data_IF_393588762082
#
_entry.id   IF_393588762082
#
_cell.length_a   1.000
_cell.length_b   1.000
_cell.length_c   1.000
_cell.angle_alpha   90.00
_cell.angle_beta   90.00
_cell.angle_gamma   90.00
#
_symmetry.space_group_name_H-M   'P 1'
#
loop_
_entity.id
_entity.type
_entity.pdbx_description
1 polymer ?
#
# COMPACT_ATOMS: atom_id res chain seq x y z
N UNK A 1 -2.19 9.20 16.27
CA UNK A 1 -1.78 8.62 15.15
C UNK A 1 -0.09 8.62 15.47
N UNK A 2 0.48 7.32 15.83
CA UNK A 2 1.99 7.13 16.94
C UNK A 2 2.98 6.96 15.08
N UNK A 3 4.30 7.86 15.46
CA UNK A 3 5.33 7.09 14.49
C UNK A 3 6.16 7.05 15.01
N UNK A 4 7.28 5.96 14.32
CA UNK A 4 8.53 5.81 14.52
C UNK A 4 9.41 5.85 13.39
N UNK A 5 10.56 5.58 13.95
CA UNK A 5 11.80 5.94 12.86
C UNK A 5 12.20 4.30 13.41
N UNK A 6 12.17 3.14 12.26
CA UNK A 6 12.41 1.79 12.20
C UNK A 6 13.98 1.80 11.17
N UNK A 7 14.99 1.55 11.45
CA UNK A 7 15.92 1.80 10.19
C UNK A 7 15.70 2.57 8.91
N UNK A 8 15.79 3.61 10.04
CA UNK A 8 15.38 5.42 9.44
C UNK A 8 14.44 5.67 8.01
N UNK A 9 13.27 4.15 8.05
CA UNK A 9 11.97 4.78 7.59
C UNK A 9 10.80 4.73 8.64
N UNK A 10 10.42 6.10 8.30
CA UNK A 10 9.17 6.74 9.26
C UNK A 10 8.29 5.72 9.14
N UNK A 11 7.88 4.84 9.87
CA UNK A 11 6.67 4.68 10.24
C UNK A 11 5.24 4.63 10.74
N UNK A 12 4.37 4.59 10.28
CA UNK A 12 3.00 5.74 10.97
C UNK A 12 1.51 4.12 11.26
N UNK A 13 1.24 4.42 13.12
CA UNK A 13 0.62 3.26 13.08
C UNK A 13 -1.43 4.50 13.70
N UNK A 14 -2.04 4.09 12.67
CA UNK A 14 -3.11 5.12 13.40
C UNK A 14 -3.77 4.17 14.82
N UNK A 15 -4.52 4.91 15.65
CA UNK A 15 -5.05 4.36 16.64
C UNK A 15 -6.14 3.41 16.90
N UNK A 16 -6.87 3.90 15.26
CA UNK A 16 -8.41 3.30 14.96
C UNK A 16 -8.11 3.61 13.46
N UNK A 17 -9.51 3.14 13.50
CA UNK A 17 -10.05 3.60 11.37
C UNK A 17 -10.53 4.49 11.27
N UNK A 18 -11.08 5.33 12.50
CA UNK A 18 -11.49 6.71 12.83
C UNK A 18 -10.26 7.59 12.38
N UNK A 19 -9.50 7.75 13.10
CA UNK A 19 -8.29 8.09 13.13
C UNK A 19 -7.50 8.06 11.16
N UNK A 20 -7.33 6.88 10.84
CA UNK A 20 -7.23 6.73 9.58
C UNK A 20 -7.45 7.18 8.32
N UNK A 21 -9.42 7.17 8.73
CA UNK A 21 -9.76 8.00 7.93
C UNK A 21 -9.94 9.43 7.79
N UNK A 22 -9.78 10.30 8.91
CA UNK A 22 -9.25 11.34 9.27
C UNK A 22 -7.79 11.78 8.90
N UNK A 23 -6.93 10.98 8.88
CA UNK A 23 -5.57 11.24 7.68
C UNK A 23 -5.96 11.33 6.59
N UNK A 24 -6.63 10.38 5.68
CA UNK A 24 -6.98 10.59 4.40
C UNK A 24 -7.96 11.91 4.00
N UNK A 25 -8.93 12.13 5.12
CA UNK A 25 -9.52 13.11 4.89
C UNK A 25 -8.77 14.57 4.31
N UNK A 26 -7.83 14.64 5.47
CA UNK A 26 -6.49 15.74 5.74
C UNK A 26 -5.95 15.75 4.05
N UNK A 27 -5.81 14.52 3.92
CA UNK A 27 -4.68 14.53 2.82
C UNK A 27 -5.10 14.83 1.41
N UNK A 28 -6.76 14.84 1.57
CA UNK A 28 -7.46 14.77 0.26
C UNK A 28 -7.47 16.59 0.31
N UNK A 29 -7.90 16.90 1.32
CA UNK A 29 -8.41 18.80 1.83
C UNK A 29 -6.80 19.46 1.42
N UNK A 30 -5.78 19.00 1.55
CA UNK A 30 -4.38 19.48 1.31
C UNK A 30 -4.04 19.93 -0.07
N UNK A 31 -3.58 21.13 -0.16
CA UNK A 31 -3.20 21.62 -1.12
C UNK A 31 -1.42 20.73 -2.06
N UNK A 32 -1.00 19.80 -1.10
CA UNK A 32 0.74 19.59 -1.30
C UNK A 32 0.43 18.34 -1.74
N UNK A 33 0.87 17.35 -2.79
CA UNK A 33 0.53 16.09 -2.78
C UNK A 33 1.10 15.47 -1.41
N UNK A 34 0.90 14.27 -1.69
CA UNK A 34 0.97 13.49 -0.23
C UNK A 34 1.71 11.91 -1.02
N UNK A 35 2.22 11.53 -1.14
CA UNK A 35 2.99 10.14 -1.69
C UNK A 35 3.17 9.15 -0.18
N UNK A 36 2.45 8.67 -0.41
CA UNK A 36 2.41 7.50 0.95
C UNK A 36 2.99 5.80 0.68
N UNK A 37 2.89 4.80 1.58
CA UNK A 37 3.15 3.62 1.44
C UNK A 37 2.03 2.66 2.36
N UNK A 38 2.27 1.34 2.30
CA UNK A 38 1.56 0.42 2.92
C UNK A 38 2.34 -0.71 2.77
N UNK A 39 3.60 -0.86 4.11
CA UNK A 39 4.53 -1.37 3.95
C UNK A 39 4.29 -2.92 4.58
N UNK A 40 4.58 -3.94 3.96
CA UNK A 40 4.69 -5.13 4.36
C UNK A 40 6.13 -5.97 5.09
N UNK A 41 6.43 -6.94 5.18
CA UNK A 41 7.79 -7.40 5.73
C UNK A 41 8.28 -7.88 4.43
N UNK A 42 7.82 -7.92 3.04
CA UNK A 42 8.91 -8.47 2.11
C UNK A 42 9.20 -6.98 1.40
N UNK A 43 8.29 -6.13 1.31
CA UNK A 43 8.81 -4.14 1.01
C UNK A 43 9.88 -4.19 1.81
N UNK A 44 9.50 -4.10 3.35
CA UNK A 44 10.64 -3.65 4.25
C UNK A 44 12.01 -4.30 4.42
N UNK A 45 12.06 -5.36 3.73
CA UNK A 45 13.08 -6.64 3.70
C UNK A 45 13.83 -5.88 2.49
N UNK A 46 13.21 -5.57 1.37
CA UNK A 46 13.67 -5.47 -0.16
C UNK A 46 14.48 -4.12 0.01
N UNK A 47 14.01 -3.01 0.93
CA UNK A 47 14.89 -1.45 0.66
C UNK A 47 16.31 -1.50 1.31
N UNK A 48 16.13 -2.51 2.29
CA UNK A 48 17.94 -3.14 2.80
C UNK A 48 18.77 -3.21 1.67
N UNK A 49 18.56 -3.93 0.66
CA UNK A 49 18.90 -4.02 -0.66
C UNK A 49 18.48 -3.53 -1.71
N UNK A 50 18.09 -2.36 -2.15
CA UNK A 50 17.99 -1.09 -2.83
C UNK A 50 17.79 0.45 -2.19
N UNK A 51 18.70 1.00 -2.51
CA UNK A 51 18.88 2.80 -2.41
C UNK A 51 17.73 3.05 -2.95
N UNK A 52 17.20 2.86 -4.08
CA UNK A 52 15.98 3.83 -4.52
C UNK A 52 14.92 3.72 -3.92
N UNK A 53 14.51 2.25 -2.90
CA UNK A 53 13.34 1.77 -2.26
C UNK A 53 13.75 2.92 -0.84
N UNK A 54 14.42 2.34 -0.54
CA UNK A 54 15.17 3.34 0.67
C UNK A 54 14.81 4.91 0.78
N UNK A 55 15.12 5.11 -0.06
CA UNK A 55 15.41 6.92 -0.17
C UNK A 55 13.80 7.06 -0.64
N UNK A 56 12.77 6.41 -1.25
CA UNK A 56 11.62 6.13 -1.74
C UNK A 56 10.80 6.00 -0.44
N UNK A 57 10.64 5.17 0.52
CA UNK A 57 10.38 5.18 2.04
C UNK A 57 10.32 5.93 2.55
N UNK A 58 11.70 6.79 2.88
CA UNK A 58 12.14 8.10 3.51
C UNK A 58 11.68 9.00 3.30
N UNK A 59 11.48 9.24 2.25
CA UNK A 59 10.68 10.66 1.64
C UNK A 59 8.96 10.48 1.45
N UNK A 60 8.51 9.32 1.91
CA UNK A 60 6.98 9.25 1.76
C UNK A 60 6.04 9.88 3.03
N UNK A 61 4.92 10.55 2.89
CA UNK A 61 4.56 11.14 3.81
C UNK A 61 3.92 10.44 5.13
N UNK A 62 3.46 8.97 5.07
CA UNK A 62 3.29 8.09 5.84
C UNK A 62 3.31 6.94 5.07
N UNK A 63 4.15 5.79 5.75
CA UNK A 63 4.20 4.40 5.85
C UNK A 63 3.22 3.70 6.80
N UNK A 64 2.53 3.38 6.51
CA UNK A 64 1.65 2.41 7.13
C UNK A 64 1.93 0.96 6.94
N UNK A 65 1.77 0.35 8.31
CA UNK A 65 1.45 -0.98 8.38
C UNK A 65 1.02 -2.11 8.08
N UNK A 66 1.23 -2.99 6.94
CA UNK A 66 0.47 -3.53 6.71
C UNK A 66 0.68 -5.38 6.33
N UNK A 67 1.85 -5.53 7.33
CA UNK A 67 2.60 -6.68 7.74
C UNK A 67 2.20 -6.93 9.38
N UNK A 68 1.53 -8.09 9.86
CA UNK A 68 1.76 -8.79 10.82
C UNK A 68 3.25 -8.85 12.16
N UNK A 69 4.04 -9.29 11.07
CA UNK A 69 5.29 -9.65 11.19
C UNK A 69 6.14 -8.28 11.49
N UNK A 70 5.75 -7.43 10.85
CA UNK A 70 6.55 -5.94 11.20
C UNK A 70 5.78 -5.29 12.07
N UNK A 71 4.61 -5.13 12.63
CA UNK A 71 4.40 -4.99 14.24
C UNK A 71 5.16 -5.70 15.07
N UNK A 72 5.36 -7.01 14.93
CA UNK A 72 5.93 -7.87 15.90
C UNK A 72 7.02 -6.88 15.95
N UNK A 73 7.74 -7.35 14.58
CA UNK A 73 9.60 -7.00 14.78
C UNK A 73 9.45 -5.01 15.45
N UNK A 74 8.25 -4.18 15.14
CA UNK A 74 8.35 -3.09 16.02
C UNK A 74 8.27 -3.21 17.65
N UNK A 75 7.24 -3.73 17.91
CA UNK A 75 6.77 -4.69 19.94
C UNK A 75 8.23 -4.56 19.71
N UNK A 76 9.11 -5.38 19.22
CA UNK A 76 10.11 -6.45 20.25
C UNK A 76 11.64 -5.47 20.12
N UNK A 77 11.20 -4.21 19.37
CA UNK A 77 12.30 -3.49 19.48
C UNK A 77 12.05 -2.04 20.17
N UNK A 78 11.13 -1.67 20.29
CA UNK A 78 10.62 -0.35 20.60
C UNK A 78 9.82 -0.72 21.61
N UNK A 79 9.20 -1.94 22.56
CA UNK A 79 8.80 -2.11 24.02
C UNK A 79 7.32 -1.94 23.76
N UNK A 80 6.81 -1.87 22.77
CA UNK A 80 5.83 -1.79 21.99
C UNK A 80 4.15 -2.67 22.02
N UNK A 81 3.11 -2.86 21.75
CA UNK A 81 2.18 -4.14 22.93
C UNK A 81 1.14 -4.35 21.17
N UNK A 82 1.83 -3.85 20.05
CA UNK A 82 0.31 -3.79 18.83
C UNK A 82 0.34 -5.24 18.58
N UNK A 83 -1.32 -5.44 17.99
CA UNK A 83 -1.88 -6.75 18.00
C UNK A 83 -1.94 -6.91 16.13
N UNK A 84 -2.54 -7.61 15.32
CA UNK A 84 -3.01 -7.69 14.60
C UNK A 84 -4.37 -6.75 14.30
N UNK A 85 -5.07 -5.77 14.86
CA UNK A 85 -5.72 -5.19 14.97
C UNK A 85 -5.00 -3.81 14.35
N UNK A 86 -4.02 -3.63 15.12
CA UNK A 86 -3.50 -2.91 14.49
C UNK A 86 -2.79 -2.32 13.33
N UNK A 87 -2.81 -3.17 12.61
CA UNK A 87 -2.50 -3.26 10.99
C UNK A 87 -3.30 -2.61 10.32
N UNK A 88 -2.79 -2.11 9.12
CA UNK A 88 -3.02 -1.03 7.97
C UNK A 88 -3.35 -1.72 6.70
N UNK A 89 -3.84 -3.01 6.06
CA UNK A 89 -3.50 -3.43 4.85
C UNK A 89 -3.79 -2.54 3.92
N UNK A 90 -2.85 -2.56 3.11
CA UNK A 90 -3.10 -1.80 1.28
C UNK A 90 -4.83 -2.75 0.84
N UNK A 91 -4.85 -3.66 0.72
CA UNK A 91 -5.89 -4.17 0.34
C UNK A 91 -7.52 -3.85 0.67
N UNK A 92 -7.28 -3.37 2.16
CA UNK A 92 -8.54 -2.80 2.85
C UNK A 92 -8.55 -0.68 2.89
N UNK A 93 -7.70 -0.30 1.51
CA UNK A 93 -7.42 0.61 1.28
C UNK A 93 -8.58 1.87 1.11
N UNK A 94 -9.69 0.94 0.46
CA UNK A 94 -11.11 1.90 0.22
C UNK A 94 -11.60 1.83 1.68
N UNK A 95 -11.68 0.91 2.71
CA UNK A 95 -12.45 1.28 3.67
C UNK A 95 -11.95 2.45 5.10
N UNK A 96 -10.57 2.86 4.27
CA UNK A 96 -9.94 4.29 4.98
C UNK A 96 -10.56 5.26 4.48
N UNK A 97 -10.98 5.53 3.42
CA UNK A 97 -11.34 6.75 2.54
C UNK A 97 -12.71 7.26 3.88
N UNK A 98 -13.05 8.60 3.32
CA UNK A 98 -14.06 9.24 3.91
C UNK A 98 -14.93 8.77 3.51
N UNK A 99 -16.50 8.99 4.27
CA UNK A 99 -17.54 8.44 3.69
C UNK A 99 -18.19 9.70 3.13
N UNK A 100 -18.19 11.01 3.54
CA UNK A 100 -18.93 12.17 3.18
C UNK A 100 -18.59 12.83 1.96
N UNK A 101 -17.89 12.31 1.16
CA UNK A 101 -17.43 12.90 -0.13
C UNK A 101 -17.18 11.64 -0.61
N UNK A 102 -16.98 12.28 -2.21
CA UNK A 102 -16.33 11.66 -3.68
C UNK A 102 -15.38 11.46 -3.58
N UNK A 103 -14.61 10.72 -3.98
CA UNK A 103 -13.56 10.53 -4.58
C UNK A 103 -12.99 9.47 -5.77
N UNK A 104 -12.56 10.53 -6.63
CA UNK A 104 -11.69 10.03 -7.83
C UNK A 104 -10.46 9.14 -7.26
N UNK A 105 -11.00 8.07 -8.51
CA UNK A 105 -9.14 7.51 -8.27
C UNK A 105 -8.87 6.98 -9.57
N UNK A 106 -7.24 6.54 -10.10
CA UNK A 106 -6.80 6.36 -11.31
C UNK A 106 -6.26 5.05 -11.04
N UNK A 107 -6.44 4.14 -11.51
CA UNK A 107 -5.19 2.73 -11.58
C UNK A 107 -4.38 2.80 -12.59
N UNK A 108 -2.94 2.33 -12.68
CA UNK A 108 -2.65 2.05 -13.24
C UNK A 108 -1.44 0.99 -12.97
N UNK A 109 -1.30 0.04 -14.03
CA UNK A 109 -0.57 -0.94 -14.09
C UNK A 109 -1.46 -2.34 -14.27
N UNK A 110 -1.08 -3.47 -13.81
CA UNK A 110 -1.51 -4.57 -14.09
C UNK A 110 -2.37 -4.82 -15.08
N UNK A 111 -3.13 -6.38 -15.28
CA UNK A 111 -3.97 -6.26 -16.49
C UNK A 111 -4.95 -6.20 -16.51
N UNK A 112 -6.21 -5.73 -17.72
CA UNK A 112 -7.10 -5.05 -18.47
C UNK A 112 -8.33 -5.67 -17.10
N UNK A 113 -8.31 -7.16 -17.81
CA UNK A 113 -9.44 -7.87 -17.07
C UNK A 113 -9.28 -7.76 -15.36
N UNK A 114 -8.20 -7.41 -14.86
CA UNK A 114 -8.05 -7.48 -13.11
C UNK A 114 -8.78 -5.92 -12.90
N UNK A 115 -8.43 -4.93 -13.93
CA UNK A 115 -8.65 -3.49 -13.55
C UNK A 115 -10.24 -3.05 -13.97
N UNK A 116 -10.49 -3.79 -15.16
CA UNK A 116 -12.27 -3.91 -15.05
C UNK A 116 -12.75 -4.36 -13.69
N UNK A 117 -12.40 -5.89 -13.67
CA UNK A 117 -13.14 -6.28 -12.20
C UNK A 117 -12.87 -5.38 -10.86
N UNK A 118 -11.91 -5.56 -11.12
CA UNK A 118 -11.40 -4.32 -9.81
C UNK A 118 -12.47 -3.01 -9.68
N UNK A 119 -12.66 -2.07 -10.90
CA UNK A 119 -13.52 -1.22 -10.85
C UNK A 119 -14.66 -1.16 -10.16
N UNK A 120 -15.65 -2.47 -10.88
CA UNK A 120 -16.65 -3.39 -10.70
C UNK A 120 -17.15 -3.14 -9.20
N UNK A 121 -16.02 -3.77 -8.59
CA UNK A 121 -16.33 -4.41 -7.30
C UNK A 121 -15.93 -3.39 -6.46
N UNK A 122 -15.09 -2.24 -6.79
CA UNK A 122 -14.41 -1.45 -5.94
C UNK A 122 -15.81 -0.31 -5.56
N UNK A 123 -16.58 0.28 -6.47
CA UNK A 123 -17.55 1.00 -7.25
C UNK A 123 -18.95 0.73 -6.71
N UNK A 124 -18.97 -1.05 -6.40
CA UNK A 124 -19.91 -1.41 -5.92
C UNK A 124 -19.92 -1.93 -4.26
N UNK A 125 -18.72 -1.90 -3.64
CA UNK A 125 -18.43 -2.12 -2.39
C UNK A 125 -17.99 -0.44 -1.43
N UNK A 126 -18.37 0.40 -2.50
CA UNK A 126 -17.58 1.79 -2.08
C UNK A 126 -18.73 3.00 -2.75
N UNK A 127 -19.22 3.41 -2.42
CA UNK A 127 -20.48 4.18 -3.61
C UNK A 127 -20.05 5.64 -3.44
N UNK A 128 -18.77 5.99 -2.43
CA UNK A 128 -18.35 7.02 -2.36
C UNK A 128 -16.78 7.40 -3.37
N UNK A 129 -16.71 6.19 -3.85
CA UNK A 129 -15.28 6.16 -4.42
C UNK A 129 -15.56 6.03 -6.28
N UNK A 130 -15.13 6.77 -7.03
CA UNK A 130 -15.03 6.54 -8.67
C UNK A 130 -13.64 5.95 -8.93
N UNK A 131 -13.30 4.96 -9.82
CA UNK A 131 -12.57 4.64 -10.59
C UNK A 131 -12.73 5.48 -11.95
N UNK A 132 -12.18 7.05 -11.88
CA UNK A 132 -12.40 7.61 -12.79
C UNK A 132 -11.78 6.94 -14.13
N UNK A 133 -10.60 6.70 -14.15
CA UNK A 133 -10.06 5.89 -15.05
C UNK A 133 -8.57 5.20 -15.33
N UNK A 134 -8.62 4.03 -15.84
CA UNK A 134 -7.20 3.24 -15.77
C UNK A 134 -6.42 2.80 -17.61
N UNK A 135 -5.20 2.81 -16.87
CA UNK A 135 -4.42 2.34 -18.05
C UNK A 135 -3.47 1.07 -17.40
N UNK A 136 -3.17 -0.07 -18.30
CA UNK A 136 -3.17 -1.12 -17.95
C UNK A 136 -1.72 -1.13 -18.01
N UNK A 137 -0.80 -2.14 -17.15
CA UNK A 137 1.06 -1.98 -16.76
C UNK A 137 1.84 -2.14 -18.62
N UNK A 138 1.28 -2.84 -18.67
CA UNK A 138 1.58 -3.52 -20.24
C UNK A 138 1.46 -2.52 -21.71
N UNK A 139 1.48 -1.13 -21.40
CA UNK A 139 1.44 -0.34 -22.69
C UNK A 139 2.39 -0.20 -23.12
N UNK A 140 2.42 0.33 -24.50
CA UNK A 140 3.82 0.95 -25.02
C UNK A 140 3.98 2.37 -24.98
N UNK A 141 2.83 2.84 -24.18
CA UNK A 141 2.82 4.70 -24.13
C UNK A 141 3.43 4.78 -22.49
N UNK A 142 4.90 4.62 -22.12
CA UNK A 142 4.90 5.25 -21.05
C UNK A 142 5.71 6.52 -21.41
N UNK A 143 6.47 7.35 -20.15
CA UNK A 143 6.68 8.76 -20.63
C UNK A 143 5.99 9.40 -20.14
N UNK A 144 5.76 10.72 -20.49
CA UNK A 144 4.85 11.90 -20.78
C UNK A 144 3.75 11.71 -20.87
N UNK A 145 3.31 11.04 -22.53
CA UNK A 145 1.75 11.06 -22.26
C UNK A 145 1.03 10.08 -21.70
N UNK A 146 1.67 9.30 -20.66
CA UNK A 146 0.95 8.89 -19.68
C UNK A 146 0.74 9.53 -18.64
N UNK A 147 1.65 10.42 -18.16
CA UNK A 147 1.19 11.56 -17.36
C UNK A 147 0.57 12.37 -17.42
N UNK A 148 0.47 12.96 -19.11
CA UNK A 148 -0.95 14.01 -19.08
C UNK A 148 -1.84 13.23 -19.24
N UNK A 149 -2.43 12.33 -19.88
CA UNK A 149 -3.39 10.84 -19.86
C UNK A 149 -3.92 11.31 -17.70
N UNK A 150 -3.02 10.65 -17.45
CA UNK A 150 -3.24 10.66 -15.97
C UNK A 150 -3.44 11.89 -15.03
N UNK A 151 -3.15 13.37 -15.50
CA UNK A 151 -3.19 14.71 -15.47
C UNK A 151 -4.66 15.13 -15.81
N UNK A 152 -5.19 14.77 -17.10
CA UNK A 152 -6.19 14.94 -17.69
C UNK A 152 -7.31 14.40 -16.66
N UNK A 153 -7.00 13.13 -16.31
CA UNK A 153 -8.58 12.84 -15.44
C UNK A 153 -8.77 13.63 -14.25
N UNK A 154 -7.63 14.44 -13.65
CA UNK A 154 -7.76 14.66 -12.25
C UNK A 154 -8.22 14.17 -11.61
N UNK A 155 -7.23 12.94 -11.38
CA UNK A 155 -7.53 12.05 -10.05
C UNK A 155 -7.22 12.99 -8.68
N UNK A 156 -8.45 12.48 -7.48
CA UNK A 156 -7.96 12.57 -6.01
C UNK A 156 -6.59 11.77 -5.73
N UNK A 157 -7.02 10.30 -6.40
CA UNK A 157 -6.14 9.10 -5.99
C UNK A 157 -5.27 8.54 -7.21
N UNK A 158 -4.09 8.60 -7.40
CA UNK A 158 -3.38 7.59 -8.34
C UNK A 158 -3.02 6.28 -7.69
N UNK A 159 -3.27 4.71 -8.03
CA UNK A 159 -2.91 3.30 -7.46
C UNK A 159 -2.35 3.36 -7.86
N UNK A 160 -0.87 3.11 -8.43
CA UNK A 160 0.17 2.31 -9.13
C UNK A 160 0.21 0.95 -9.03
N UNK A 161 -0.27 0.15 -9.80
CA UNK A 161 0.03 -1.63 -9.76
C UNK A 161 0.48 -2.44 -10.64
N UNK A 162 2.02 -1.91 -9.98
CA UNK A 162 2.83 -2.76 -11.21
C UNK A 162 4.16 -3.72 -10.16
N UNK A 163 3.45 -3.62 -9.22
CA UNK A 163 4.78 -4.40 -8.11
C UNK A 163 5.78 -3.73 -7.64
N UNK A 164 6.33 -4.01 -6.63
CA UNK A 164 7.35 -3.90 -6.29
C UNK A 164 8.64 -4.70 -7.09
N UNK A 165 9.82 -3.65 -6.93
CA UNK A 165 10.20 -2.37 -7.02
C UNK A 165 9.95 -0.99 -8.14
N UNK A 166 8.64 -2.35 -9.18
CA UNK A 166 8.61 -1.30 -10.10
C UNK A 166 7.72 -0.25 -10.16
N UNK A 167 6.68 -0.18 -9.26
CA UNK A 167 5.72 0.48 -8.29
C UNK A 167 6.21 2.07 -7.74
N UNK A 168 7.15 1.72 -6.89
CA UNK A 168 7.84 2.12 -5.83
C UNK A 168 9.14 3.45 -6.97
N UNK A 169 9.66 2.69 -7.60
CA UNK A 169 10.57 3.44 -8.91
C UNK A 169 9.95 4.34 -9.79
N UNK A 170 9.01 3.78 -10.07
CA UNK A 170 7.79 4.56 -11.24
C UNK A 170 7.14 6.14 -10.79
N UNK A 171 7.18 5.94 -9.57
CA UNK A 171 6.38 6.70 -8.52
C UNK A 171 7.59 7.61 -8.06
N UNK A 172 8.60 7.52 -8.18
CA UNK A 172 9.93 8.52 -7.39
C UNK A 172 10.53 9.17 -8.62
N UNK A 173 10.47 8.84 -10.06
CA UNK A 173 10.70 9.08 -11.38
C UNK A 173 9.44 10.02 -11.76
N UNK A 174 8.01 9.94 -11.15
CA UNK A 174 7.29 10.66 -11.66
C UNK A 174 6.47 11.48 -11.23
N UNK A 175 6.57 11.20 -9.96
CA UNK A 175 6.00 12.50 -8.76
C UNK A 175 5.94 13.80 -9.05
N UNK A 176 6.73 14.34 -9.40
CA UNK A 176 6.71 15.68 -9.91
C UNK A 176 6.01 16.11 -10.92
N UNK A 177 6.01 15.74 -11.50
CA UNK A 177 5.17 15.69 -12.46
C UNK A 177 3.28 15.54 -12.63
N UNK A 178 3.01 14.85 -11.39
CA UNK A 178 1.52 14.03 -11.23
C UNK A 178 0.82 15.06 -10.63
N UNK A 179 -0.46 15.20 -10.49
CA UNK A 179 -1.14 16.72 -10.32
C UNK A 179 -2.12 15.76 -8.97
N UNK A 180 -2.09 14.28 -9.16
CA UNK A 180 -3.23 13.71 -8.16
C UNK A 180 -2.69 13.67 -6.63
N UNK A 181 -3.26 14.20 -5.34
CA UNK A 181 -3.47 14.44 -4.41
C UNK A 181 -2.77 13.27 -3.54
N UNK A 182 -3.08 12.19 -3.72
CA UNK A 182 -2.44 10.59 -2.85
C UNK A 182 -2.13 9.62 -3.91
N UNK A 183 -0.65 9.77 -3.45
CA UNK A 183 -0.28 8.64 -4.40
C UNK A 183 0.50 7.41 -3.95
N UNK A 184 0.14 6.13 -4.21
CA UNK A 184 1.38 5.36 -4.07
C UNK A 184 1.25 4.42 -4.53
N UNK A 185 1.87 3.01 -4.74
CA UNK A 185 2.04 2.05 -5.00
C UNK A 185 1.58 0.61 -4.46
N UNK A 186 0.39 -0.10 -5.13
CA UNK A 186 -0.44 -1.35 -4.55
C UNK A 186 -0.66 -2.19 -5.64
N UNK A 187 0.04 -2.82 -5.98
CA UNK A 187 -0.05 -4.11 -6.91
C UNK A 187 -0.40 -4.95 -6.54
N UNK A 188 0.05 -5.13 -5.77
CA UNK A 188 -0.45 -6.88 -5.35
C UNK A 188 -2.74 -6.84 -4.87
N UNK A 189 -2.65 -5.46 -4.41
CA UNK A 189 -3.96 -5.49 -4.19
C UNK A 189 -5.75 -5.53 -5.15
N UNK A 190 -4.66 -5.00 -6.23
CA UNK A 190 -5.86 -5.43 -7.32
C UNK A 190 -6.14 -6.78 -7.54
N UNK A 191 -5.39 -7.64 -7.57
CA UNK A 191 -5.86 -9.04 -7.49
C UNK A 191 -6.82 -10.04 -6.51
N UNK A 192 -6.64 -8.85 -5.22
CA UNK A 192 -7.81 -8.73 -4.75
C UNK A 192 -9.31 -8.12 -4.84
N UNK A 193 -9.00 -6.91 -5.32
CA UNK A 193 -9.73 -5.99 -5.43
C UNK A 193 -10.61 -6.52 -6.92
N UNK A 194 -9.92 -7.35 -7.61
CA UNK A 194 -10.87 -7.82 -8.96
C UNK A 194 -11.42 -9.18 -8.41
N UNK A 195 -11.19 -9.82 -7.64
CA UNK A 195 -11.89 -11.56 -6.71
C UNK A 195 -10.89 -12.38 -7.49
N UNK A 196 -9.77 -12.00 -8.07
CA UNK A 196 -9.02 -13.15 -8.64
C UNK A 196 -8.39 -13.94 -7.36
N UNK A 197 -8.12 -13.52 -6.47
CA UNK A 197 -7.28 -13.92 -5.36
C UNK A 197 -8.52 -13.84 -4.43
N UNK A 198 -8.35 -14.85 -3.24
CA UNK A 198 -9.53 -14.84 -2.15
C UNK A 198 -8.62 -14.62 -1.18
N UNK A 199 -9.26 -13.82 -0.13
CA UNK A 199 -8.96 -13.30 1.07
C UNK A 199 -8.73 -14.43 2.08
N UNK A 200 -8.01 -14.31 3.19
CA UNK A 200 -7.63 -15.43 4.00
C UNK A 200 -9.44 -15.36 4.54
N UNK A 201 -9.96 -16.34 5.31
CA UNK A 201 -10.98 -16.17 6.02
C UNK A 201 -10.88 -15.25 7.39
N UNK A 202 -12.07 -15.04 7.34
CA UNK A 202 -11.94 -13.86 9.00
C UNK A 202 -11.16 -14.29 10.14
N UNK A 203 -11.53 -15.32 10.53
CA UNK A 203 -10.57 -16.18 11.94
C UNK A 203 -9.24 -15.93 11.44
N UNK A 204 -8.42 -16.19 10.56
CA UNK A 204 -7.42 -16.05 10.11
C UNK A 204 -6.78 -14.71 10.62
N UNK A 205 -7.56 -13.75 9.64
CA UNK A 205 -6.77 -12.16 9.16
C UNK A 205 -6.91 -11.78 11.32
N UNK A 206 -8.11 -12.42 12.19
CA UNK A 206 -7.94 -11.57 12.87
C UNK A 206 -6.68 -12.23 13.94
N UNK A 207 -6.51 -13.68 13.51
CA UNK A 207 -5.38 -14.37 14.74
C UNK A 207 -4.06 -13.52 14.08
N UNK A 208 -3.82 -12.70 12.62
CA UNK A 208 -2.43 -12.46 11.64
C UNK A 208 -1.95 -13.49 11.28
N UNK A 209 -2.79 -14.30 10.87
CA UNK A 209 -2.80 -15.80 10.10
C UNK A 209 -2.74 -15.64 8.56
N UNK A 210 -3.02 -14.39 8.13
CA UNK A 210 -3.39 -14.19 6.53
C UNK A 210 -2.11 -14.69 5.67
N UNK A 211 -0.78 -14.53 6.40
CA UNK A 211 0.43 -15.17 5.45
C UNK A 211 0.30 -16.37 5.38
N UNK A 212 -0.19 -17.43 5.91
CA UNK A 212 -0.08 -18.30 6.23
C UNK A 212 -1.25 -18.71 5.27
N UNK A 213 -2.02 -18.32 5.26
CA UNK A 213 -3.36 -18.62 3.86
C UNK A 213 -2.24 -18.12 2.92
N UNK A 214 -2.10 -17.21 2.66
CA UNK A 214 -1.24 -17.08 1.20
C UNK A 214 0.11 -17.59 0.79
N UNK A 215 0.68 -18.29 1.84
CA UNK A 215 2.05 -19.30 2.10
C UNK A 215 0.99 -20.74 1.32
N UNK A 216 0.21 -21.07 1.47
CA UNK A 216 -0.26 -22.48 1.20
C UNK A 216 -1.35 -22.00 -0.10
N UNK A 217 -1.81 -21.06 -0.24
CA UNK A 217 -2.44 -20.85 -1.70
C UNK A 217 -1.31 -20.42 -3.11
N UNK A 218 0.21 -20.03 -2.67
CA UNK A 218 0.96 -19.77 -3.51
C UNK A 218 1.95 -21.04 -3.44
N UNK A 219 2.40 -21.64 -2.47
CA UNK A 219 3.13 -22.72 -2.58
C UNK A 219 4.44 -22.17 -2.33
N UNK A 220 4.60 -21.06 -2.02
CA UNK A 220 5.98 -20.18 -2.09
C UNK A 220 7.21 -20.39 -1.03
N UNK A 221 7.51 -21.50 -0.86
CA UNK A 221 8.84 -21.81 -0.15
C UNK A 221 9.73 -20.26 0.23
N UNK A 222 9.87 -19.16 -1.06
CA UNK A 222 10.88 -18.29 -1.28
C UNK A 222 10.05 -17.39 0.10
N UNK A 223 8.39 -17.11 0.56
CA UNK A 223 8.27 -16.36 1.47
C UNK A 223 8.31 -16.77 2.13
N UNK A 224 7.99 -18.33 2.53
CA UNK A 224 8.35 -18.84 4.56
C UNK A 224 9.76 -18.01 4.48
N UNK A 225 10.69 -18.21 4.08
CA UNK A 225 11.89 -18.31 4.60
C UNK A 225 12.19 -16.39 4.82
N UNK A 226 11.81 -15.46 3.88
CA UNK A 226 11.51 -14.27 4.11
C UNK A 226 11.14 -13.30 5.58
N UNK A 227 9.21 -14.36 6.06
CA UNK A 227 8.83 -14.04 6.78
C UNK A 227 9.73 -14.55 8.42
N UNK A 228 10.03 -15.53 8.07
CA UNK A 228 11.24 -16.24 9.24
C UNK A 228 12.23 -15.68 9.43
N UNK A 229 12.78 -14.86 8.30
CA UNK A 229 14.42 -14.05 8.41
C UNK A 229 13.96 -12.87 9.16
N UNK A 230 12.76 -12.21 8.66
CA UNK A 230 12.00 -10.91 9.51
C UNK A 230 12.20 -11.08 10.91
N UNK A 231 11.39 -12.61 11.85
CA UNK A 231 11.39 -12.74 13.16
C UNK A 231 12.70 -12.95 13.31
N UNK A 232 13.53 -13.64 13.04
CA UNK A 232 14.48 -13.63 13.74
C UNK A 232 15.85 -13.10 13.53
N UNK A 233 15.87 -12.02 12.26
CA UNK A 233 17.27 -11.29 11.85
C UNK A 233 16.87 -10.18 12.30
N UNK A 234 15.51 -9.37 13.20
CA UNK A 234 15.62 -7.98 14.39
C UNK A 234 16.35 -8.02 15.47
N UNK A 235 17.30 -8.66 15.50
CA UNK A 235 18.33 -7.69 16.29
C UNK A 235 18.94 -6.24 15.93
N UNK A 236 18.26 -5.46 16.17
CA UNK A 236 18.74 -3.96 16.05
C UNK A 236 19.54 -3.78 16.53
N UNK A 237 20.92 -3.48 16.11
CA UNK A 237 21.75 -2.99 17.27
C UNK A 237 21.04 -1.60 18.00
N UNK A 238 20.77 -1.35 19.14
CA UNK A 238 20.84 -0.19 20.18
C UNK A 238 21.67 0.64 19.97
N UNK A 239 21.87 1.90 18.74
CA UNK A 239 22.76 3.05 18.19
C UNK A 239 22.06 4.15 19.59
#
# INVERSE_FOLDING_TARGET
MKKYLFKEIPLAVPSDRAEMKSVFSKMLDDSSQSVISFINPEIFLAQEKNPLLHEYFKSTKYNFIDGINLLYAINKNLGTSYSAADRYPGTDFFDYLPDDRKVGVYLYGSKIENLENAKLRIESAHPNVKIIEWTFGYTKFDGDYLIEKINAAKPDILIVCKGCPLQEQWIWENKQKLNAKIIFGNGGAVDFWSGNTKRAPEFMIRLGLEWLFRLFASFSFKRLARQMKLLNGTRLERK
#
